data_IF_092755977598
#
_entry.id   IF_092755977598
#
_cell.length_a   1.000
_cell.length_b   1.000
_cell.length_c   1.000
_cell.angle_alpha   90.00
_cell.angle_beta   90.00
_cell.angle_gamma   90.00
#
_symmetry.space_group_name_H-M   'P 1'
#
loop_
_entity.id
_entity.type
_entity.pdbx_description
1 polymer ?
#
# COMPACT_ATOMS: atom_id res chain seq x y z
N UNK A 1 5.46 -18.26 30.16
CA UNK A 1 4.29 -18.53 29.64
C UNK A 1 5.25 -19.05 28.10
N UNK A 2 5.00 -19.70 27.13
CA UNK A 2 5.78 -20.02 26.06
C UNK A 2 5.83 -18.81 24.87
N UNK A 3 6.05 -18.90 24.07
CA UNK A 3 6.78 -17.13 23.24
C UNK A 3 6.60 -18.62 21.65
N UNK A 4 5.61 -17.89 20.79
CA UNK A 4 5.78 -18.37 19.31
C UNK A 4 6.20 -17.25 18.73
N UNK A 5 7.09 -18.00 17.40
CA UNK A 5 6.93 -16.78 16.17
C UNK A 5 5.70 -17.10 15.33
N UNK A 6 5.13 -16.11 14.89
CA UNK A 6 3.83 -15.88 14.10
C UNK A 6 4.74 -14.95 12.43
N UNK A 7 4.53 -15.68 11.54
CA UNK A 7 4.80 -14.87 10.18
C UNK A 7 3.70 -15.20 9.51
N UNK A 8 3.53 -13.78 8.31
CA UNK A 8 2.64 -13.46 7.81
C UNK A 8 3.01 -13.26 6.15
N UNK A 9 2.49 -13.73 5.06
CA UNK A 9 2.81 -13.27 3.68
C UNK A 9 1.72 -13.11 3.01
N UNK A 10 1.36 -11.56 2.27
CA UNK A 10 0.06 -11.43 1.99
C UNK A 10 0.26 -12.09 0.47
N UNK A 11 -1.11 -12.65 0.47
CA UNK A 11 -0.88 -13.59 -1.52
C UNK A 11 -1.73 -12.14 -2.17
N UNK A 12 -0.86 -12.47 -3.91
CA UNK A 12 -1.58 -12.29 -4.62
C UNK A 12 -1.79 -10.14 -5.11
N UNK A 13 -0.92 -9.76 -4.83
CA UNK A 13 -0.79 -8.24 -4.28
C UNK A 13 -1.03 -7.77 -5.34
N UNK A 14 0.05 -8.29 -6.79
CA UNK A 14 0.08 -7.04 -7.93
C UNK A 14 -1.05 -7.81 -8.51
N UNK A 15 -2.15 -9.02 -8.46
CA UNK A 15 -3.37 -9.28 -9.50
C UNK A 15 -4.36 -8.24 -8.56
N UNK A 16 -4.37 -8.04 -6.89
CA UNK A 16 -5.61 -7.07 -6.53
C UNK A 16 -4.67 -6.06 -6.80
N UNK A 17 -4.39 -5.03 -7.17
CA UNK A 17 -3.49 -4.02 -7.08
C UNK A 17 -3.48 -3.66 -8.78
N UNK A 18 -3.03 -4.44 -9.61
CA UNK A 18 -3.07 -4.14 -10.97
C UNK A 18 -3.99 -4.73 -11.81
N UNK A 19 -5.34 -5.62 -11.15
CA UNK A 19 -6.30 -6.41 -11.72
C UNK A 19 -7.47 -5.38 -12.02
N UNK A 20 -7.39 -4.54 -12.61
CA UNK A 20 -8.27 -3.14 -13.17
C UNK A 20 -7.08 -2.04 -14.11
N UNK A 21 -7.77 -1.92 -14.82
CA UNK A 21 -7.28 0.00 -15.74
C UNK A 21 -7.70 1.03 -14.91
N UNK A 22 -8.29 0.79 -13.71
CA UNK A 22 -8.77 2.33 -13.33
C UNK A 22 -7.88 2.41 -12.07
N UNK A 23 -7.25 3.76 -12.51
CA UNK A 23 -6.48 4.30 -11.81
C UNK A 23 -6.94 5.11 -10.28
N UNK A 24 -8.40 4.96 -9.74
CA UNK A 24 -8.49 5.13 -8.64
C UNK A 24 -8.73 3.69 -7.83
N UNK A 25 -8.82 2.83 -8.72
CA UNK A 25 -9.16 1.13 -8.14
C UNK A 25 -7.44 1.07 -7.48
N UNK A 26 -6.78 1.11 -8.50
CA UNK A 26 -5.10 0.60 -8.34
C UNK A 26 -4.53 1.46 -7.09
N UNK A 27 -5.04 2.65 -7.02
CA UNK A 27 -4.72 3.99 -5.48
C UNK A 27 -5.15 3.06 -4.65
N UNK A 28 -6.67 2.94 -4.58
CA UNK A 28 -7.29 2.58 -3.31
C UNK A 28 -6.89 1.27 -3.22
N UNK A 29 -6.55 0.07 -3.73
CA UNK A 29 -5.97 -0.91 -3.64
C UNK A 29 -4.41 -1.01 -2.90
N UNK A 30 -3.72 0.14 -3.19
CA UNK A 30 -2.64 0.09 -2.58
C UNK A 30 -2.37 0.76 -1.35
N UNK A 31 -3.38 1.82 -0.91
CA UNK A 31 -3.95 2.05 0.41
C UNK A 31 -4.48 1.66 1.14
N UNK A 32 -5.43 0.59 0.61
CA UNK A 32 -6.28 -0.67 1.50
C UNK A 32 -4.88 -1.44 2.33
N UNK A 33 -3.82 -1.92 1.45
CA UNK A 33 -3.07 -2.70 1.60
C UNK A 33 -1.86 -1.94 2.42
N UNK A 34 -1.82 -0.81 2.31
CA UNK A 34 -0.77 -0.50 3.36
C UNK A 34 -1.72 -0.12 4.73
N UNK A 35 -2.67 0.04 4.76
CA UNK A 35 -3.11 0.34 6.15
C UNK A 35 -3.53 -0.94 6.92
N UNK A 36 -3.71 -2.42 6.15
CA UNK A 36 -4.01 -3.47 6.86
C UNK A 36 -2.25 -4.05 6.83
N UNK A 37 -1.30 -3.65 6.38
CA UNK A 37 -0.06 -3.93 6.98
C UNK A 37 0.12 -3.16 8.36
N UNK A 38 0.25 -1.80 8.12
CA UNK A 38 0.59 -0.91 9.15
C UNK A 38 0.03 -0.65 10.07
N UNK A 39 -0.77 -0.81 10.41
CA UNK A 39 -1.96 -0.27 11.02
C UNK A 39 -2.98 -2.09 11.63
N UNK A 40 -3.37 -2.49 10.61
CA UNK A 40 -4.11 -4.04 11.44
C UNK A 40 -3.18 -5.09 11.60
N UNK A 41 -2.15 -5.66 11.16
CA UNK A 41 -1.02 -6.71 11.67
C UNK A 41 -0.67 -6.17 12.26
N UNK A 42 0.06 -4.93 13.29
CA UNK A 42 0.82 -4.47 13.95
C UNK A 42 -0.29 -4.43 14.72
N UNK A 43 -2.07 -4.23 15.40
CA UNK A 43 -3.03 -4.16 16.27
C UNK A 43 -2.78 -2.73 16.80
N UNK A 44 -2.31 -1.48 15.95
CA UNK A 44 -2.58 -0.24 16.95
C UNK A 44 -3.83 0.04 17.19
N UNK A 45 -4.65 -0.19 16.39
CA UNK A 45 -6.02 0.08 16.43
C UNK A 45 -6.28 -0.32 18.15
N UNK A 46 -6.08 -1.68 17.72
CA UNK A 46 -6.87 -2.81 18.85
C UNK A 46 -5.42 -3.75 19.36
N UNK A 47 -5.69 -3.77 21.22
CA UNK A 47 -4.30 -4.23 21.40
C UNK A 47 -4.69 -5.59 21.92
N UNK A 48 -5.44 -6.24 21.23
CA UNK A 48 -5.77 -7.52 21.39
C UNK A 48 -4.94 -8.70 21.93
N UNK A 49 -4.00 -9.02 21.45
CA UNK A 49 -2.97 -9.89 21.60
C UNK A 49 -1.70 -9.13 22.20
N UNK A 50 -0.78 -9.75 22.70
CA UNK A 50 0.38 -9.52 23.38
C UNK A 50 1.48 -9.92 21.99
N UNK A 51 1.72 -8.96 21.32
CA UNK A 51 2.16 -8.79 20.29
C UNK A 51 3.68 -8.10 20.51
N UNK A 52 4.84 -8.70 19.94
CA UNK A 52 6.31 -7.96 19.26
C UNK A 52 6.68 -7.89 18.64
N UNK A 53 5.84 -6.79 17.47
CA UNK A 53 6.63 -6.44 16.15
C UNK A 53 8.05 -6.88 15.46
N UNK A 54 8.58 -7.51 15.17
CA UNK A 54 9.78 -7.33 14.34
C UNK A 54 9.67 -6.73 13.11
N UNK A 55 9.06 -7.19 11.99
CA UNK A 55 8.66 -6.56 10.92
C UNK A 55 7.24 -6.22 10.40
N UNK A 56 6.71 -5.81 9.39
CA UNK A 56 5.75 -5.88 8.84
C UNK A 56 5.54 -4.68 7.80
N UNK A 57 5.85 -4.83 6.49
CA UNK A 57 6.04 -4.36 5.35
C UNK A 57 6.00 -4.74 4.27
N UNK A 58 5.61 -4.36 3.00
CA UNK A 58 5.66 -5.02 1.74
C UNK A 58 4.55 -6.43 1.85
N UNK A 59 3.30 -6.38 2.49
CA UNK A 59 3.16 -7.74 2.36
C UNK A 59 3.82 -8.90 3.78
N UNK A 60 4.79 -8.65 3.62
CA UNK A 60 5.49 -9.55 4.61
C UNK A 60 5.08 -8.66 6.79
N UNK A 61 5.07 -10.09 7.44
CA UNK A 61 5.03 -10.15 9.29
C UNK A 61 5.59 -10.80 9.90
N UNK A 62 6.32 -10.49 10.93
CA UNK A 62 7.19 -11.40 11.72
C UNK A 62 6.83 -10.50 13.20
N UNK A 63 6.43 -11.60 13.96
CA UNK A 63 6.01 -10.94 15.17
C UNK A 63 6.66 -12.37 16.37
N UNK A 64 6.99 -11.64 17.77
CA UNK A 64 6.75 -12.90 18.79
C UNK A 64 5.46 -12.46 19.22
N UNK A 65 4.21 -13.70 19.98
CA UNK A 65 3.53 -13.86 20.22
C UNK A 65 3.41 -14.83 21.17
N UNK A 66 2.19 -14.46 22.63
CA UNK A 66 1.88 -15.41 23.58
C UNK A 66 1.67 -16.98 22.30
N UNK A 67 1.99 -18.12 22.92
CA UNK A 67 1.86 -19.25 22.14
C UNK A 67 0.42 -19.92 22.12
N UNK A 68 -0.17 -19.24 23.37
CA UNK A 68 -1.65 -19.57 23.69
C UNK A 68 -2.80 -18.63 22.17
N UNK A 69 -2.25 -17.90 21.88
CA UNK A 69 -2.35 -16.51 20.87
C UNK A 69 -2.26 -16.46 19.88
N UNK A 70 -1.07 -16.91 19.48
CA UNK A 70 -0.43 -17.28 18.03
C UNK A 70 -1.71 -17.40 16.95
N UNK A 71 -2.27 -18.48 16.95
CA UNK A 71 -3.37 -18.85 15.98
C UNK A 71 -4.82 -18.22 15.96
N UNK A 72 -5.10 -17.32 17.18
CA UNK A 72 -6.30 -16.69 17.49
C UNK A 72 -5.89 -15.54 16.76
N UNK A 73 -4.52 -14.58 16.65
CA UNK A 73 -3.96 -13.69 15.97
C UNK A 73 -3.85 -13.35 14.17
N UNK A 74 -3.33 -15.18 14.15
CA UNK A 74 -3.08 -15.20 13.04
C UNK A 74 -4.42 -14.88 11.98
N UNK A 75 -5.79 -15.89 12.20
CA UNK A 75 -6.87 -16.11 11.67
C UNK A 75 -7.69 -14.68 11.92
N UNK A 76 -7.42 -13.82 12.98
CA UNK A 76 -7.80 -12.13 13.48
C UNK A 76 -7.27 -11.61 11.86
N UNK A 77 -6.19 -11.64 11.51
CA UNK A 77 -5.47 -10.65 10.78
C UNK A 77 -6.21 -11.34 9.10
N UNK A 78 -6.25 -12.68 9.09
CA UNK A 78 -6.65 -13.01 7.91
C UNK A 78 -8.16 -12.90 7.98
N UNK A 79 -9.01 -12.78 8.86
CA UNK A 79 -10.62 -12.31 8.67
C UNK A 79 -10.35 -10.99 8.13
N UNK A 80 -9.19 -9.76 8.95
CA UNK A 80 -9.64 -8.57 8.38
C UNK A 80 -9.17 -7.98 7.10
N UNK A 81 -7.87 -9.16 6.65
CA UNK A 81 -7.41 -8.74 5.37
C UNK A 81 -9.05 -9.49 4.04
N UNK A 82 -9.22 -10.35 4.48
CA UNK A 82 -10.57 -10.73 3.81
C UNK A 82 -11.43 -9.82 3.60
N UNK A 83 -12.07 -9.41 5.09
CA UNK A 83 -13.17 -8.13 4.83
C UNK A 83 -12.78 -6.51 4.44
N UNK A 84 -11.34 -6.36 4.59
CA UNK A 84 -11.00 -4.77 4.02
C UNK A 84 -10.63 -5.36 2.91
N UNK A 85 -10.25 -6.20 1.78
CA UNK A 85 -10.32 -6.73 0.33
C UNK A 85 -11.50 -7.24 -0.15
N UNK A 86 -12.89 -7.53 0.19
CA UNK A 86 -13.85 -8.09 -0.54
C UNK A 86 -13.88 -9.47 -0.98
N UNK A 87 -12.53 -10.03 -0.01
CA UNK A 87 -12.24 -11.37 -0.17
C UNK A 87 -10.91 -11.86 -1.05
N UNK A 88 -10.90 -10.73 -1.71
CA UNK A 88 -10.13 -10.16 -3.61
C UNK A 88 -8.57 -10.83 -3.02
N UNK A 89 -7.98 -10.78 -1.82
CA UNK A 89 -6.88 -10.92 -1.00
C UNK A 89 -6.42 -11.69 -0.02
N UNK A 90 -6.22 -12.84 0.55
CA UNK A 90 -5.55 -13.86 1.51
C UNK A 90 -4.47 -13.38 1.82
N UNK A 91 -3.83 -13.88 2.98
CA UNK A 91 -2.50 -13.57 4.18
C UNK A 91 -2.62 -14.90 4.52
N UNK A 92 -1.55 -15.37 3.81
CA UNK A 92 -0.94 -17.23 4.54
C UNK A 92 -0.05 -16.68 6.06
N UNK A 93 -0.52 -17.31 6.97
CA UNK A 93 0.46 -16.94 7.89
C UNK A 93 0.75 -18.72 8.46
N UNK A 94 2.01 -18.65 9.46
CA UNK A 94 2.64 -20.06 9.82
C UNK A 94 2.34 -19.57 11.49
N UNK A 95 2.71 -20.18 12.39
CA UNK A 95 3.17 -20.37 13.89
C UNK A 95 3.97 -21.38 14.12
N UNK A 96 5.24 -20.92 14.75
CA UNK A 96 6.34 -22.19 15.27
C UNK A 96 6.27 -21.42 16.87
N UNK A 97 6.25 -22.70 17.59
CA UNK A 97 6.61 -22.27 19.38
C UNK A 97 8.21 -22.26 19.25
N UNK A 98 8.74 -21.28 20.43
CA UNK A 98 10.15 -20.85 20.46
C UNK A 98 10.15 -21.96 21.97
N UNK A 99 11.32 -22.04 22.37
CA UNK A 99 11.90 -22.89 23.62
C UNK A 99 11.32 -21.95 24.84
N UNK A 100 11.20 -21.72 25.90
CA UNK A 100 10.48 -21.66 27.14
C UNK A 100 11.85 -20.35 27.45
N UNK A 101 12.77 -20.77 27.49
CA UNK A 101 14.43 -19.77 27.73
C UNK A 101 14.62 -19.08 26.66
N UNK A 102 14.20 -18.94 25.27
CA UNK A 102 14.61 -18.24 23.95
C UNK A 102 15.15 -16.88 24.55
N UNK A 103 16.09 -15.93 23.99
CA UNK A 103 15.94 -14.63 24.44
C UNK A 103 16.23 -14.09 22.68
N UNK A 104 15.63 -12.95 22.84
CA UNK A 104 15.82 -12.37 21.26
C UNK A 104 16.91 -12.48 20.99
N UNK A 105 18.07 -12.10 21.43
CA UNK A 105 19.52 -12.34 20.80
C UNK A 105 19.66 -13.49 20.25
N UNK A 106 19.06 -14.18 20.51
CA UNK A 106 19.80 -16.21 20.20
C UNK A 106 19.63 -16.17 18.96
N UNK A 107 20.35 -16.85 18.26
CA UNK A 107 20.88 -17.41 16.57
C UNK A 107 19.77 -18.59 16.49
N UNK A 108 18.83 -18.59 15.54
CA UNK A 108 17.85 -19.02 15.35
C UNK A 108 18.11 -19.79 14.13
N UNK A 109 18.43 -19.67 12.83
CA UNK A 109 18.95 -20.19 11.37
C UNK A 109 17.72 -21.44 11.28
N UNK A 110 17.65 -22.41 11.83
CA UNK A 110 17.14 -23.21 11.20
C UNK A 110 15.56 -23.39 11.12
N UNK A 111 15.23 -22.41 12.81
CA UNK A 111 14.10 -22.07 13.08
C UNK A 111 13.56 -20.87 12.00
N UNK A 112 13.62 -19.81 11.25
CA UNK A 112 13.63 -18.85 10.24
C UNK A 112 13.48 -19.63 9.16
N UNK A 113 14.77 -20.49 8.71
CA UNK A 113 14.23 -20.94 7.21
C UNK A 113 12.85 -22.07 7.38
N UNK A 114 13.10 -22.82 8.07
CA UNK A 114 11.59 -23.83 8.52
C UNK A 114 10.68 -22.83 8.74
N UNK A 115 10.54 -21.30 9.35
CA UNK A 115 9.26 -21.03 9.44
C UNK A 115 8.70 -20.24 7.74
N UNK A 116 9.65 -20.23 6.70
CA UNK A 116 9.94 -19.72 5.77
C UNK A 116 9.33 -20.76 4.92
N UNK A 117 9.91 -22.07 5.02
CA UNK A 117 9.39 -22.95 4.45
C UNK A 117 8.01 -23.46 4.72
N UNK A 118 6.97 -22.90 6.04
CA UNK A 118 6.16 -23.34 6.19
C UNK A 118 5.16 -22.43 5.46
N UNK A 119 5.50 -21.08 5.51
CA UNK A 119 5.15 -20.01 4.48
C UNK A 119 4.71 -19.99 3.03
N UNK A 120 5.66 -20.67 2.29
CA UNK A 120 6.31 -21.71 1.00
C UNK A 120 4.92 -22.11 0.57
N UNK A 121 5.01 -23.53 1.58
CA UNK A 121 4.08 -24.52 1.83
C UNK A 121 2.53 -23.97 1.86
N UNK A 122 2.26 -23.18 2.92
CA UNK A 122 1.22 -22.78 2.94
C UNK A 122 0.37 -21.78 2.11
N UNK A 123 1.23 -21.33 0.97
CA UNK A 123 0.82 -20.43 0.49
C UNK A 123 0.34 -21.55 -1.22
N UNK A 124 0.95 -22.21 -1.02
CA UNK A 124 0.43 -22.96 -2.29
C UNK A 124 -0.46 -24.34 -2.17
N UNK A 125 -0.60 -24.39 -0.99
CA UNK A 125 -1.98 -24.97 -0.47
C UNK A 125 -3.49 -24.13 -0.42
N UNK A 126 -3.09 -22.51 -0.17
CA UNK A 126 -4.22 -21.98 -0.64
C UNK A 126 -4.57 -22.38 -1.75
N UNK A 127 -5.34 -22.98 -1.99
CA UNK A 127 -6.53 -23.07 -3.51
C UNK A 127 -7.10 -21.91 -3.48
N UNK A 128 -7.19 -20.72 -4.15
CA UNK A 128 -8.12 -19.46 -4.33
C UNK A 128 -9.46 -20.61 -4.97
N UNK A 129 -10.69 -20.77 -4.02
CA UNK A 129 -12.00 -21.37 -4.60
C UNK A 129 -12.47 -19.70 -5.27
N UNK A 130 -11.84 -19.70 -7.03
CA UNK A 130 -12.29 -19.79 -8.08
C UNK A 130 -13.90 -19.58 -8.46
N UNK A 131 -14.42 -18.57 -8.66
CA UNK A 131 -16.00 -18.66 -8.52
C UNK A 131 -16.13 -18.73 -10.21
N UNK A 132 -15.97 -19.60 -11.15
CA UNK A 132 -16.45 -19.31 -12.28
C UNK A 132 -17.30 -19.23 -12.91
N UNK A 133 -17.54 -18.02 -13.55
CA UNK A 133 -18.95 -17.87 -13.84
C UNK A 133 -19.56 -18.59 -14.19
N UNK A 134 -20.94 -19.46 -13.74
CA UNK A 134 -21.28 -20.32 -13.91
C UNK A 134 -23.24 -20.23 -14.12
N UNK A 135 -23.57 -18.97 -13.82
CA UNK A 135 -25.10 -18.62 -13.99
C UNK A 135 -25.27 -17.08 -15.05
N UNK A 136 -26.19 -17.82 -16.08
CA UNK A 136 -26.35 -16.61 -17.23
C UNK A 136 -27.10 -14.87 -16.33
N UNK A 137 -27.54 -15.57 -14.99
CA UNK A 137 -27.93 -14.33 -14.54
C UNK A 137 -27.25 -13.36 -13.53
N UNK A 138 -26.12 -14.05 -13.59
CA UNK A 138 -25.18 -13.24 -12.26
C UNK A 138 -23.89 -12.18 -13.65
N UNK A 139 -24.03 -10.98 -13.03
CA UNK A 139 -23.20 -9.84 -14.09
C UNK A 139 -22.06 -9.64 -13.57
N UNK A 140 -20.75 -9.84 -14.32
CA UNK A 140 -19.33 -9.52 -13.73
C UNK A 140 -18.89 -7.90 -13.35
N UNK A 141 -18.41 -7.94 -12.34
CA UNK A 141 -17.60 -6.46 -11.98
C UNK A 141 -17.39 -5.68 -13.33
N UNK A 142 -18.32 -4.38 -14.09
CA UNK A 142 -17.84 -3.55 -14.60
C UNK A 142 -16.31 -2.96 -14.81
N UNK A 143 -15.67 -3.57 -13.32
CA UNK A 143 -13.83 -3.24 -13.72
C UNK A 143 -13.18 -3.84 -13.81
N UNK A 144 -12.85 -5.02 -12.71
CA UNK A 144 -12.22 -5.76 -12.78
C UNK A 144 -12.50 -7.17 -14.05
N UNK A 145 -13.65 -7.59 -14.19
CA UNK A 145 -14.00 -8.65 -15.14
C UNK A 145 -14.08 -9.40 -14.53
N UNK A 146 -13.52 -9.93 -13.14
CA UNK A 146 -13.27 -11.33 -12.66
C UNK A 146 -14.80 -11.71 -11.86
N UNK A 147 -14.70 -10.92 -10.90
CA UNK A 147 -15.76 -11.19 -9.43
C UNK A 147 -16.69 -10.63 -10.12
N UNK A 148 -18.11 -11.26 -9.33
CA UNK A 148 -19.62 -10.99 -9.63
C UNK A 148 -19.96 -9.63 -9.13
N UNK A 149 -20.39 -8.83 -9.74
CA UNK A 149 -20.74 -7.43 -9.46
C UNK A 149 -22.12 -7.35 -8.45
N UNK A 150 -22.37 -6.60 -7.42
CA UNK A 150 -23.01 -6.93 -6.32
C UNK A 150 -24.10 -6.19 -6.83
N UNK A 151 -25.69 -5.82 -6.93
CA UNK A 151 -26.55 -5.06 -7.02
C UNK A 151 -27.08 -4.78 -6.11
N UNK A 152 -26.39 -4.89 -4.90
CA UNK A 152 -26.97 -3.99 -3.59
C UNK A 152 -25.49 -2.36 -3.50
N UNK A 153 -24.46 -2.83 -3.95
CA UNK A 153 -23.39 -2.11 -4.05
C UNK A 153 -24.18 -0.80 -5.43
N UNK A 154 -25.05 0.00 -5.42
CA UNK A 154 -25.94 0.56 -6.36
C UNK A 154 -25.43 2.03 -6.10
N UNK A 155 -24.79 2.83 -6.98
CA UNK A 155 -24.20 3.26 -7.72
C UNK A 155 -24.62 4.90 -6.49
N UNK A 156 -25.34 5.06 -5.96
CA UNK A 156 -25.76 6.03 -5.06
C UNK A 156 -24.93 6.74 -4.52
N UNK A 157 -23.79 6.19 -3.86
CA UNK A 157 -22.32 6.92 -3.41
C UNK A 157 -21.24 6.43 -4.12
N UNK A 158 -21.57 6.51 -5.32
CA UNK A 158 -19.98 5.82 -6.12
C UNK A 158 -19.57 7.40 -6.65
N UNK A 159 -17.88 7.86 -6.55
CA UNK A 159 -17.94 8.33 -6.89
C UNK A 159 -17.69 8.15 -8.94
N UNK A 160 -18.72 8.60 -9.45
CA UNK A 160 -18.47 8.43 -11.23
C UNK A 160 -17.21 9.34 -11.74
N UNK A 161 -16.31 8.81 -12.59
CA UNK A 161 -15.41 9.71 -13.55
C UNK A 161 -16.25 10.18 -14.48
N UNK A 162 -16.28 11.18 -14.86
CA UNK A 162 -16.40 12.31 -15.85
C UNK A 162 -16.68 11.10 -17.37
N UNK A 163 -18.10 10.73 -17.49
CA UNK A 163 -18.39 9.62 -18.51
C UNK A 163 -18.44 8.03 -17.97
N UNK A 164 -18.30 8.12 -17.24
CA UNK A 164 -18.72 6.78 -16.39
C UNK A 164 -20.69 6.02 -16.15
N UNK A 165 -20.65 5.58 -16.90
CA UNK A 165 -22.26 4.85 -16.81
C UNK A 165 -22.62 4.53 -15.32
N UNK A 166 -24.49 3.87 -15.14
CA UNK A 166 -24.06 2.88 -14.29
C UNK A 166 -23.90 1.62 -14.32
N UNK A 167 -22.80 1.83 -13.97
CA UNK A 167 -21.66 0.43 -13.61
C UNK A 167 -21.69 -0.22 -12.29
N UNK A 168 -22.42 -1.70 -12.50
CA UNK A 168 -22.02 -2.58 -11.00
C UNK A 168 -20.93 -2.78 -10.89
N UNK A 169 -20.38 -2.76 -9.48
CA UNK A 169 -18.54 -3.17 -9.47
C UNK A 169 -19.10 -4.52 -7.97
N UNK A 170 -17.55 -5.19 -8.14
CA UNK A 170 -17.84 -6.01 -6.61
C UNK A 170 -17.44 -5.58 -5.38
N UNK A 171 -17.22 -5.71 -4.80
CA UNK A 171 -17.53 -5.51 -3.04
C UNK A 171 -15.89 -4.91 -3.08
N UNK A 172 -15.03 -5.82 -3.57
CA UNK A 172 -13.45 -5.17 -3.57
C UNK A 172 -12.94 -3.73 -4.12
N UNK A 173 -13.77 -3.91 -5.77
CA UNK A 173 -13.65 -2.36 -6.61
C UNK A 173 -14.05 -1.58 -6.09
N UNK A 174 -15.63 -1.69 -5.28
CA UNK A 174 -16.01 -0.48 -4.86
C UNK A 174 -15.84 -0.03 -3.67
N UNK A 175 -15.03 -0.62 -2.51
CA UNK A 175 -13.70 -0.44 -1.49
C UNK A 175 -12.68 0.49 -1.86
N UNK A 176 -11.91 0.19 -2.59
CA UNK A 176 -11.02 0.85 -3.53
C UNK A 176 -11.45 1.83 -3.94
N UNK A 177 -12.32 1.81 -4.85
CA UNK A 177 -13.11 3.27 -5.07
C UNK A 177 -13.08 4.59 -3.67
N UNK A 178 -13.76 4.23 -2.72
CA UNK A 178 -13.70 4.65 -1.44
C UNK A 178 -12.56 4.99 -0.77
N UNK A 179 -11.66 4.46 -0.79
CA UNK A 179 -10.27 4.40 0.04
C UNK A 179 -9.50 5.35 -1.09
N UNK A 180 -9.57 5.40 -2.66
CA UNK A 180 -9.10 6.69 -3.04
C UNK A 180 -9.43 7.93 -2.60
N UNK A 181 -10.89 7.99 -2.79
CA UNK A 181 -11.64 9.13 -2.40
C UNK A 181 -11.35 9.65 -0.92
N UNK A 182 -11.21 8.62 0.03
CA UNK A 182 -10.66 9.46 1.84
C UNK A 182 -9.15 9.41 1.52
N UNK A 183 -8.01 8.71 0.93
CA UNK A 183 -7.01 9.57 0.37
C UNK A 183 -6.52 10.31 0.05
N UNK A 184 -7.57 10.97 -1.19
CA UNK A 184 -7.96 12.26 -2.10
C UNK A 184 -8.29 13.41 -0.38
N UNK A 185 -9.16 12.86 0.04
CA UNK A 185 -10.11 14.04 1.18
C UNK A 185 -8.66 14.22 2.15
N UNK A 186 -8.20 13.55 2.82
CA UNK A 186 -7.03 13.62 4.12
C UNK A 186 -5.91 14.61 2.95
N UNK A 187 -5.43 14.29 1.91
CA UNK A 187 -4.27 15.08 0.87
C UNK A 187 -5.10 16.89 1.12
N UNK A 188 -5.68 16.45 0.68
CA UNK A 188 -6.44 17.94 0.35
C UNK A 188 -6.80 18.57 1.59
N UNK A 189 -7.25 18.31 2.82
CA UNK A 189 -7.35 18.51 3.92
C UNK A 189 -6.02 19.00 4.75
N UNK A 190 -5.02 18.08 4.66
CA UNK A 190 -3.55 18.49 4.79
C UNK A 190 -3.16 19.60 3.94
N UNK A 191 -3.01 20.00 2.65
CA UNK A 191 -2.46 20.81 1.98
C UNK A 191 -3.44 22.12 2.44
N UNK A 192 -4.54 21.96 2.43
CA UNK A 192 -5.47 23.21 2.84
C UNK A 192 -5.44 23.97 4.22
N UNK A 193 -5.11 23.26 5.05
CA UNK A 193 -5.49 23.45 6.48
C UNK A 193 -4.16 23.95 7.06
N UNK A 194 -2.53 23.37 6.90
CA UNK A 194 -1.81 22.94 7.11
C UNK A 194 -1.65 21.97 8.33
N UNK A 195 -2.89 21.63 8.75
CA UNK A 195 -2.82 20.54 9.92
C UNK A 195 -1.59 19.91 10.34
N UNK A 196 -1.50 19.04 11.63
CA UNK A 196 -0.58 18.39 11.25
C UNK A 196 -1.54 17.16 11.56
N UNK A 197 -1.93 16.18 10.65
CA UNK A 197 -2.54 14.76 11.22
C UNK A 197 -3.24 14.45 12.42
N UNK A 198 -5.00 14.88 13.01
CA UNK A 198 -4.61 14.69 14.42
C UNK A 198 -4.82 13.16 14.58
N UNK A 199 -5.01 12.51 13.66
CA UNK A 199 -5.92 11.35 13.69
C UNK A 199 -3.74 10.19 13.38
N UNK A 200 -3.40 9.31 14.81
CA UNK A 200 -2.15 8.55 14.41
C UNK A 200 -2.65 7.65 13.55
N UNK A 201 -3.44 7.03 13.52
CA UNK A 201 -3.61 5.99 12.07
C UNK A 201 -3.43 6.97 10.95
N UNK A 202 -3.84 7.93 10.26
CA UNK A 202 -3.67 8.67 9.15
C UNK A 202 -2.08 9.01 9.17
N UNK A 203 -0.99 9.19 10.07
CA UNK A 203 -0.06 9.19 10.19
C UNK A 203 0.91 8.59 9.68
N UNK A 204 0.62 6.89 10.27
CA UNK A 204 1.11 5.86 10.11
C UNK A 204 0.83 4.91 8.54
N UNK A 205 0.00 5.50 8.04
CA UNK A 205 -0.88 5.07 6.05
C UNK A 205 0.53 6.15 5.35
N UNK A 206 0.48 5.58 4.57
CA UNK A 206 1.57 5.66 3.44
C UNK A 206 1.64 7.10 3.26
N UNK A 207 0.68 8.03 2.65
CA UNK A 207 0.21 9.34 2.29
C UNK A 207 0.25 10.10 3.39
N UNK A 208 0.20 9.51 5.02
CA UNK A 208 0.01 10.28 6.15
C UNK A 208 1.72 10.85 6.92
N UNK A 209 2.48 9.87 6.11
CA UNK A 209 3.99 9.41 6.32
C UNK A 209 4.95 10.29 5.48
N UNK A 210 4.06 10.19 3.86
CA UNK A 210 5.14 10.91 2.96
C UNK A 210 4.70 12.75 3.24
N UNK A 211 3.16 12.71 3.32
CA UNK A 211 3.00 14.98 3.36
C UNK A 211 3.40 15.11 4.78
N UNK A 212 3.98 14.43 5.82
CA UNK A 212 4.55 14.15 6.48
C UNK A 212 5.91 15.24 6.55
N UNK A 213 6.65 13.94 5.76
CA UNK A 213 8.38 14.11 5.50
C UNK A 213 8.39 15.25 4.86
N UNK A 214 7.31 15.45 3.77
CA UNK A 214 8.37 16.81 2.33
C UNK A 214 7.42 18.17 3.43
N UNK A 215 6.38 17.76 4.72
CA UNK A 215 6.64 19.21 5.06
C UNK A 215 7.89 19.04 6.06
N UNK A 216 8.24 18.52 6.14
CA UNK A 216 9.54 18.27 7.28
C UNK A 216 10.67 18.55 6.72
N UNK A 217 11.12 18.45 5.34
CA UNK A 217 12.12 18.63 4.12
C UNK A 217 12.15 19.60 3.55
N UNK A 218 10.45 20.54 3.52
CA UNK A 218 10.58 21.85 3.09
C UNK A 218 10.04 21.61 1.63
N UNK A 219 9.16 20.55 1.64
CA UNK A 219 8.34 20.91 0.17
C UNK A 219 6.98 21.92 0.17
N UNK A 220 6.96 22.96 -1.11
CA UNK A 220 6.14 24.08 -0.73
C UNK A 220 4.66 23.45 -0.77
N UNK A 221 4.00 23.90 -0.26
CA UNK A 221 2.19 23.22 0.36
C UNK A 221 1.35 24.56 -0.07
N UNK A 222 2.04 25.77 -0.63
CA UNK A 222 1.48 26.92 -0.82
C UNK A 222 0.13 27.18 -1.79
N UNK A 223 0.36 26.55 -2.87
CA UNK A 223 -0.32 26.38 -4.00
C UNK A 223 -1.50 25.00 -3.58
N UNK A 224 -1.79 24.53 -2.47
CA UNK A 224 -2.61 23.81 -2.25
C UNK A 224 -2.66 22.26 -3.04
N UNK A 225 -1.58 22.04 -3.50
CA UNK A 225 -1.66 20.95 -4.27
C UNK A 225 -2.71 19.50 -3.95
N UNK A 226 -3.32 19.37 -5.08
CA UNK A 226 -4.25 17.78 -5.06
C UNK A 226 -3.60 17.11 -5.64
N UNK A 227 -3.81 15.75 -5.10
CA UNK A 227 -3.98 14.40 -5.87
C UNK A 227 -4.47 14.01 -7.32
N UNK A 228 -4.12 14.02 -8.41
CA UNK A 228 -4.41 14.18 -9.84
C UNK A 228 -5.61 13.53 -10.12
N UNK A 229 -6.48 13.47 -10.80
CA UNK A 229 -7.99 12.68 -11.08
C UNK A 229 -7.28 11.64 -11.75
N UNK A 230 -6.99 11.94 -12.99
CA UNK A 230 -6.48 11.31 -13.83
C UNK A 230 -5.20 11.59 -14.86
N UNK A 231 -4.20 11.29 -15.32
CA UNK A 231 -2.75 11.09 -15.87
C UNK A 231 -2.52 12.30 -17.05
N UNK A 232 -3.74 12.65 -17.70
CA UNK A 232 -3.82 13.69 -18.25
C UNK A 232 -3.38 15.29 -18.04
N UNK A 233 -3.45 15.42 -16.94
CA UNK A 233 -3.22 16.82 -16.21
C UNK A 233 -1.60 16.49 -16.40
N UNK A 234 -0.87 15.68 -16.30
CA UNK A 234 0.65 15.88 -16.71
C UNK A 234 1.16 16.62 -17.88
N UNK A 235 0.34 16.34 -18.86
CA UNK A 235 0.25 17.60 -20.13
C UNK A 235 0.95 18.87 -19.30
N UNK A 236 0.21 19.71 -18.73
CA UNK A 236 0.07 20.94 -17.95
C UNK A 236 1.46 20.94 -17.29
N UNK A 237 2.62 19.83 -17.61
CA UNK A 237 3.73 19.98 -16.99
C UNK A 237 5.03 20.82 -17.77
N UNK A 238 5.92 21.54 -17.55
CA UNK A 238 7.06 22.19 -18.43
C UNK A 238 7.94 21.11 -18.96
N UNK A 239 7.66 21.37 -20.63
CA UNK A 239 8.78 20.07 -20.99
C UNK A 239 8.05 18.80 -21.32
N UNK A 240 6.76 18.94 -20.64
CA UNK A 240 5.84 17.27 -21.14
C UNK A 240 5.01 17.72 -22.12
N UNK A 241 5.52 16.10 -22.76
CA UNK A 241 4.40 16.01 -24.13
C UNK A 241 3.90 15.05 -23.99
N UNK A 242 3.10 14.64 -24.76
CA UNK A 242 1.84 13.13 -24.42
C UNK A 242 2.18 11.87 -23.72
N UNK A 243 3.74 12.20 -23.10
CA UNK A 243 4.32 11.04 -22.26
C UNK A 243 4.07 11.62 -21.07
N UNK A 244 4.42 10.38 -20.39
CA UNK A 244 4.42 10.38 -18.85
C UNK A 244 5.82 9.06 -18.21
N UNK A 245 6.23 9.64 -17.24
CA UNK A 245 6.97 8.88 -16.78
C UNK A 245 6.41 7.45 -16.14
N UNK A 246 6.76 6.51 -15.55
CA UNK A 246 6.53 5.69 -14.64
C UNK A 246 7.70 4.98 -14.35
N UNK A 247 8.31 5.03 -13.22
CA UNK A 247 9.04 4.69 -12.29
C UNK A 247 8.91 3.46 -11.48
N UNK A 248 9.87 2.13 -11.75
CA UNK A 248 9.73 1.28 -11.10
C UNK A 248 11.02 1.02 -10.61
N UNK A 249 11.11 0.62 -9.66
CA UNK A 249 12.47 0.26 -8.85
C UNK A 249 12.03 -0.92 -7.28
N UNK A 250 13.20 -1.78 -7.53
CA UNK A 250 13.06 -3.11 -6.84
C UNK A 250 14.46 -3.14 -6.23
N UNK A 251 14.26 -3.51 -4.56
CA UNK A 251 15.22 -3.52 -3.95
C UNK A 251 16.15 -4.90 -4.28
N UNK A 252 17.55 -4.67 -4.68
CA UNK A 252 18.37 -5.63 -5.30
C UNK A 252 18.70 -6.75 -3.84
N UNK A 253 18.51 -7.99 -4.11
CA UNK A 253 19.19 -9.38 -3.21
C UNK A 253 18.01 -8.79 -1.72
N UNK A 254 16.74 -8.26 -1.35
CA UNK A 254 16.51 -8.56 0.21
C UNK A 254 16.06 -9.64 0.60
N UNK A 255 15.94 -10.78 -0.21
CA UNK A 255 15.82 -12.40 0.25
C UNK A 255 17.13 -12.81 1.13
N UNK A 256 18.10 -12.65 0.08
CA UNK A 256 19.62 -12.95 0.85
C UNK A 256 20.12 -12.54 1.65
N UNK A 257 19.71 -10.76 1.86
CA UNK A 257 20.34 -9.63 3.06
C UNK A 257 19.34 -10.42 4.58
N UNK A 258 18.07 -10.60 4.35
CA UNK A 258 17.60 -11.27 5.20
C UNK A 258 18.08 -12.86 5.34
N UNK A 259 17.85 -13.21 4.83
CA UNK A 259 19.30 -14.82 4.89
C UNK A 259 19.85 -15.12 6.10
N UNK A 260 20.84 -13.68 5.35
CA UNK A 260 21.96 -13.50 6.63
C UNK A 260 22.00 -13.40 8.18
N UNK A 261 20.85 -12.68 8.33
CA UNK A 261 20.76 -12.76 9.53
C UNK A 261 19.63 -13.59 10.12
N UNK A 262 20.67 -13.93 11.30
CA UNK A 262 20.61 -15.10 12.10
C UNK A 262 19.61 -14.76 13.41
N UNK A 263 19.25 -13.35 14.02
CA UNK A 263 18.86 -12.93 15.11
C UNK A 263 17.85 -12.22 14.63
N UNK A 264 16.88 -11.95 15.71
CA UNK A 264 15.57 -11.19 15.71
C UNK A 264 16.00 -9.64 15.55
N UNK A 265 16.53 -9.48 16.37
CA UNK A 265 17.13 -8.14 16.36
C UNK A 265 17.61 -7.38 15.32
N UNK A 266 18.39 -8.27 14.77
CA UNK A 266 19.35 -7.86 13.61
C UNK A 266 18.49 -7.86 12.63
N UNK A 267 17.06 -8.53 12.12
CA UNK A 267 15.81 -8.66 11.15
C UNK A 267 15.06 -7.19 11.30
N UNK A 268 15.15 -7.18 12.81
CA UNK A 268 13.82 -5.79 12.89
C UNK A 268 14.98 -3.81 12.43
N UNK A 269 16.15 -4.13 12.79
CA UNK A 269 16.87 -2.86 12.83
C UNK A 269 17.22 -2.82 10.83
N UNK A 270 16.89 -3.86 10.44
CA UNK A 270 17.42 -3.82 9.26
C UNK A 270 16.07 -3.87 8.69
N UNK A 271 15.34 -4.29 8.36
CA UNK A 271 13.75 -4.17 7.87
C UNK A 271 13.49 -2.65 7.93
N UNK A 272 13.80 -1.96 9.65
CA UNK A 272 13.42 -0.23 10.22
C UNK A 272 14.52 0.90 8.90
N UNK A 273 15.46 -0.07 8.74
CA UNK A 273 16.35 0.77 8.26
C UNK A 273 15.97 1.11 6.54
N UNK A 274 15.69 0.02 6.07
CA UNK A 274 15.54 -0.19 4.78
C UNK A 274 13.89 0.65 4.51
N UNK A 275 12.89 0.40 5.47
CA UNK A 275 11.55 0.94 4.99
C UNK A 275 11.96 2.60 5.12
N UNK A 276 12.54 2.82 6.27
CA UNK A 276 13.16 4.50 6.21
C UNK A 276 13.95 5.36 5.39
N UNK A 277 14.68 4.13 4.69
CA UNK A 277 15.84 4.71 3.50
C UNK A 277 14.69 4.90 1.98
N UNK A 278 13.69 4.32 2.27
CA UNK A 278 12.97 4.09 0.84
C UNK A 278 11.97 5.28 0.98
N UNK A 279 11.43 5.17 1.85
CA UNK A 279 10.65 7.05 2.29
C UNK A 279 12.10 7.95 1.99
N UNK A 280 12.80 8.28 2.52
CA UNK A 280 13.20 9.50 2.56
C UNK A 280 13.90 9.47 1.34
N UNK A 281 14.03 8.74 0.12
CA UNK A 281 14.91 8.49 -1.16
C UNK A 281 13.73 8.88 -2.13
N UNK A 282 12.70 8.35 -1.55
CA UNK A 282 11.44 9.22 -2.48
C UNK A 282 11.21 10.70 -2.11
N UNK A 283 11.21 11.03 -0.89
CA UNK A 283 10.57 12.15 -0.31
C UNK A 283 11.66 13.00 -0.26
N UNK A 284 13.20 12.73 -0.82
CA UNK A 284 14.10 13.89 -0.87
C UNK A 284 14.08 13.90 -2.45
N UNK A 285 14.08 12.94 -3.18
CA UNK A 285 14.09 13.00 -5.32
C UNK A 285 12.86 14.34 -5.20
N UNK A 286 11.26 13.97 -4.61
CA UNK A 286 9.98 14.77 -5.01
C UNK A 286 10.80 16.23 -4.10
N UNK A 287 11.32 16.70 -3.15
CA UNK A 287 11.29 18.21 -2.78
C UNK A 287 12.63 18.40 -3.92
N UNK A 288 13.39 17.88 -4.54
CA UNK A 288 14.42 18.21 -5.42
C UNK A 288 14.09 18.18 -6.78
N UNK A 289 12.96 17.68 -7.26
CA UNK A 289 12.92 17.28 -8.74
C UNK A 289 10.94 18.12 -9.17
N UNK A 290 10.74 17.85 -8.05
CA UNK A 290 8.94 17.62 -8.12
C UNK A 290 8.23 18.71 -7.30
N UNK A 291 8.95 19.85 -7.33
CA UNK A 291 8.15 20.99 -6.76
C UNK A 291 7.14 21.55 -7.65
N UNK A 292 5.78 22.00 -6.97
CA UNK A 292 4.78 22.40 -8.05
C UNK A 292 5.02 23.63 -8.85
N UNK A 293 5.47 24.66 -8.42
CA UNK A 293 5.88 25.93 -8.95
C UNK A 293 6.95 25.98 -10.18
N UNK A 294 7.76 24.79 -9.94
CA UNK A 294 8.80 24.42 -11.01
C UNK A 294 8.04 23.83 -11.83
N UNK A 295 7.56 22.61 -11.89
CA UNK A 295 6.50 22.45 -12.97
C UNK A 295 5.28 22.86 -13.78
N UNK A 296 4.82 23.39 -13.33
CA UNK A 296 3.54 24.47 -14.10
C UNK A 296 3.59 24.97 -15.02
N UNK A 297 3.19 24.79 -16.09
CA UNK A 297 3.23 25.92 -17.32
C UNK A 297 2.79 26.83 -16.82
N UNK A 298 3.10 28.29 -17.51
CA UNK A 298 2.43 29.28 -17.51
C UNK A 298 0.82 29.78 -17.95
N UNK A 299 0.27 30.15 -17.14
CA UNK A 299 -1.23 29.99 -17.22
C UNK A 299 -1.94 30.32 -18.39
N UNK A 300 -0.86 30.83 -19.68
CA UNK A 300 -1.42 31.13 -21.32
C UNK A 300 -1.70 30.04 -21.74
N UNK A 301 -0.83 28.70 -20.88
CA UNK A 301 -0.53 27.47 -22.00
C UNK A 301 -1.36 26.46 -20.74
N UNK A 302 -1.90 26.86 -19.64
CA UNK A 302 -2.81 25.53 -19.25
C UNK A 302 -3.78 25.44 -19.97
N UNK A 303 -4.13 23.86 -19.93
CA UNK A 303 -5.05 23.45 -20.66
C UNK A 303 -6.25 23.75 -19.29
N UNK A 304 -7.77 23.62 -19.74
CA UNK A 304 -9.02 24.19 -19.11
C UNK A 304 -9.25 22.98 -17.82
N UNK A 305 -8.55 21.83 -17.97
CA UNK A 305 -8.56 20.81 -16.83
C UNK A 305 -8.42 21.08 -15.99
N UNK A 306 -7.64 21.78 -15.68
CA UNK A 306 -6.74 22.04 -14.01
C UNK A 306 -7.46 23.46 -13.39
N UNK A 307 -8.57 22.47 -12.60
CA UNK A 307 -9.20 22.84 -11.75
C UNK A 307 -8.21 23.44 -10.39
N UNK A 308 -7.33 22.98 -10.04
CA UNK A 308 -6.99 23.47 -9.10
C UNK A 308 -5.10 22.86 -9.32
N UNK A 309 -4.28 23.17 -8.30
CA UNK A 309 -2.65 22.98 -8.48
C UNK A 309 -2.92 21.03 -8.32
N UNK A 310 -1.92 20.37 -8.99
CA UNK A 310 -1.73 19.19 -8.76
C UNK A 310 -0.32 18.63 -8.23
N UNK A 311 -0.33 17.80 -8.03
CA UNK A 311 0.92 17.21 -7.44
C UNK A 311 1.59 16.81 -8.55
N UNK A 312 3.35 17.37 -9.45
CA UNK A 312 3.83 16.58 -9.98
C UNK A 312 4.40 15.23 -10.13
N UNK A 313 3.34 14.29 -9.40
CA UNK A 313 3.62 13.09 -9.46
C UNK A 313 2.63 12.50 -8.50
N UNK A 314 2.48 10.93 -8.60
CA UNK A 314 1.43 10.06 -8.16
C UNK A 314 2.08 8.91 -7.76
N UNK A 315 2.15 8.28 -6.42
CA UNK A 315 2.94 7.41 -5.90
C UNK A 315 1.69 6.59 -5.92
N UNK A 316 1.79 5.41 -6.71
CA UNK A 316 1.18 3.93 -6.98
C UNK A 316 1.25 2.87 -5.95
N UNK A 317 2.41 3.02 -5.80
CA UNK A 317 3.02 1.75 -4.56
C UNK A 317 4.20 2.06 -4.14
N UNK A 318 4.07 1.80 -2.89
CA UNK A 318 5.49 2.10 -1.99
C UNK A 318 5.75 1.19 -0.60
N UNK A 319 6.16 0.13 -0.62
CA UNK A 319 5.90 -0.23 0.40
C UNK A 319 6.99 -2.03 0.20
N UNK A 320 7.77 -2.22 1.56
CA UNK A 320 8.83 -3.16 1.43
C UNK A 320 10.10 -2.60 0.79
N UNK A 321 10.33 -3.64 -0.65
CA UNK A 321 11.42 -2.64 -1.41
C UNK A 321 10.66 -2.54 -2.70
N UNK A 322 9.83 -2.74 -3.44
CA UNK A 322 8.49 -1.95 -4.76
C UNK A 322 8.40 -0.68 -4.08
N UNK A 323 8.63 0.42 -5.37
CA UNK A 323 8.77 1.36 -5.59
C UNK A 323 7.56 1.35 -7.29
N UNK A 324 6.29 2.14 -7.04
CA UNK A 324 6.04 2.27 -8.24
C UNK A 324 5.43 3.96 -8.14
N UNK A 325 5.68 5.11 -9.11
CA UNK A 325 5.07 6.34 -9.03
C UNK A 325 5.27 6.75 -10.47
N UNK A 326 4.28 8.03 -10.66
CA UNK A 326 4.03 8.23 -12.25
C UNK A 326 4.46 9.83 -11.69
N UNK A 327 5.68 9.99 -12.96
CA UNK A 327 6.00 11.63 -12.93
C UNK A 327 5.76 12.18 -13.81
N UNK A 328 5.88 13.93 -14.50
CA UNK A 328 6.24 14.07 -16.28
C UNK A 328 7.81 13.65 -16.15
N UNK A 329 7.04 13.44 -17.97
CA UNK A 329 7.87 12.73 -18.35
C UNK A 329 9.57 13.36 -18.63
N UNK A 330 9.21 14.54 -18.98
CA UNK A 330 10.38 16.14 -18.60
C UNK A 330 11.54 15.10 -17.34
N UNK A 331 11.11 14.68 -16.47
CA UNK A 331 11.86 15.07 -14.84
C UNK A 331 12.14 13.43 -14.93
N UNK A 332 11.66 12.64 -15.43
CA UNK A 332 11.16 11.01 -14.51
C UNK A 332 12.78 10.26 -14.90
N UNK A 333 13.92 10.87 -15.53
CA UNK A 333 15.61 10.30 -15.33
C UNK A 333 16.07 11.04 -13.93
N UNK A 334 15.87 12.04 -14.03
CA UNK A 334 16.34 12.90 -12.77
C UNK A 334 16.05 12.17 -11.11
N UNK A 335 14.44 12.00 -11.54
CA UNK A 335 13.85 11.62 -10.45
C UNK A 335 14.14 10.18 -9.93
N UNK A 336 14.79 9.15 -11.14
CA UNK A 336 15.12 8.09 -10.94
C UNK A 336 16.63 7.29 -10.43
N UNK A 337 17.44 8.78 -10.76
CA UNK A 337 18.62 8.71 -10.32
C UNK A 337 19.06 9.53 -8.73
#
# INVERSE_FOLDING_TARGET
MGQSLIAFDTNHIKQYVFGTNKLKEIRGASSILDRLNRVVMTQREKKYYDTQKIYANGGLGLFLVDSQQADKFGRYVQQEYKEATGGSVSVSYVTQALPKDFKLSDHIPDRLDLLQWMLEKEKREVHQLIALPSHPFIRLCSSCGVEYADAEIESKYLIHDPGETDDLYCESCHKKRIQDKDVKDLITDFTKYGKRLKDAENKEQLWGTILTRLSELGYDFSDKPQRPDNFNVFRNFKGAKDYLGLIYADGNNMGRAFAQLTTLPQRKALAKTIDGAIYEAVCQAIVKHLQVADHLKPKEQLADDLKHAVFPFDILLLGGDDVLMVVPASVALDVAL
#
